data_IF_210124711531
#
_entry.id   IF_210124711531
#
_cell.length_a   1.000
_cell.length_b   1.000
_cell.length_c   1.000
_cell.angle_alpha   90.00
_cell.angle_beta   90.00
_cell.angle_gamma   90.00
#
_symmetry.space_group_name_H-M   'P 1'
#
loop_
_entity.id
_entity.type
_entity.pdbx_description
1 polymer ?
#
# COMPACT_ATOMS: atom_id res chain seq x y z
N UNK A 1 5.80 14.72 22.52
CA UNK A 1 5.26 14.63 23.48
C UNK A 1 4.88 15.25 24.92
N UNK A 2 6.03 15.74 25.75
CA UNK A 2 5.75 16.14 27.09
C UNK A 2 4.44 17.20 27.31
N UNK A 3 4.77 18.54 26.01
CA UNK A 3 3.67 18.99 25.84
C UNK A 3 2.49 18.83 25.35
N UNK A 4 2.22 17.37 24.49
CA UNK A 4 0.97 17.36 23.76
C UNK A 4 0.35 16.61 24.56
N UNK A 5 0.81 16.13 25.90
CA UNK A 5 -0.31 14.91 27.02
C UNK A 5 -0.81 15.69 27.62
N UNK A 6 -0.84 17.15 27.87
CA UNK A 6 -1.97 18.20 28.12
C UNK A 6 -2.54 19.00 27.33
N UNK A 7 -2.30 18.55 25.97
CA UNK A 7 -3.40 19.38 24.98
C UNK A 7 -4.70 19.20 25.10
N UNK A 8 -5.46 20.22 25.22
CA UNK A 8 -6.85 20.10 25.29
C UNK A 8 -7.64 19.43 24.31
N UNK A 9 -7.58 19.27 22.85
CA UNK A 9 -7.70 18.75 22.03
C UNK A 9 -7.80 17.28 21.99
N UNK A 10 -6.40 17.04 22.60
CA UNK A 10 -6.09 15.29 22.31
C UNK A 10 -6.51 14.89 23.61
N UNK A 11 -6.49 15.29 24.72
CA UNK A 11 -7.55 14.97 25.61
C UNK A 11 -8.85 14.48 25.17
N UNK A 12 -9.65 15.71 24.71
CA UNK A 12 -11.19 15.18 24.29
C UNK A 12 -11.14 14.27 23.69
N UNK A 13 -10.28 14.44 22.44
CA UNK A 13 -10.22 12.98 21.08
C UNK A 13 -10.06 11.63 22.06
N UNK A 14 -9.77 11.22 23.13
CA UNK A 14 -9.55 10.38 24.17
C UNK A 14 -10.93 10.24 25.06
N UNK A 15 -11.82 10.57 24.89
CA UNK A 15 -13.02 10.81 26.01
C UNK A 15 -12.67 11.76 27.19
N UNK A 16 -11.41 12.55 27.53
CA UNK A 16 -11.16 12.57 28.67
C UNK A 16 -11.15 14.42 28.62
N UNK A 17 -11.98 15.48 29.59
CA UNK A 17 -11.84 16.82 29.53
C UNK A 17 -10.70 17.64 29.96
N UNK A 18 -11.06 18.83 29.16
CA UNK A 18 -9.23 19.87 28.72
C UNK A 18 -8.49 19.64 30.36
N UNK A 19 -9.15 20.16 30.94
CA UNK A 19 -8.93 21.42 32.05
C UNK A 19 -8.31 20.23 33.34
N UNK A 20 -9.69 19.69 33.63
CA UNK A 20 -9.72 18.52 34.86
C UNK A 20 -9.50 17.24 35.37
N UNK A 21 -9.56 16.65 33.38
CA UNK A 21 -9.28 15.49 33.83
C UNK A 21 -7.85 15.00 33.84
N UNK A 22 -6.89 13.82 34.10
CA UNK A 22 -5.28 13.94 34.12
C UNK A 22 -5.05 13.90 32.65
N UNK A 23 -3.84 14.28 32.79
CA UNK A 23 -2.91 14.35 31.43
C UNK A 23 -2.80 12.93 31.02
N UNK A 24 -2.91 12.73 29.67
CA UNK A 24 -2.49 12.13 29.06
C UNK A 24 -1.02 10.85 29.46
N UNK A 25 -0.85 9.72 28.74
CA UNK A 25 0.67 9.04 29.03
C UNK A 25 1.56 10.38 28.63
N UNK A 26 2.85 9.87 29.24
CA UNK A 26 4.03 10.92 29.45
C UNK A 26 5.24 9.84 28.48
N UNK A 27 6.00 10.81 27.95
CA UNK A 27 7.10 10.07 26.77
C UNK A 27 7.37 8.78 27.62
N UNK A 28 8.46 8.75 28.59
CA UNK A 28 8.54 7.23 29.07
C UNK A 28 7.50 6.21 29.52
N UNK A 29 6.08 6.68 29.48
CA UNK A 29 5.43 5.41 29.64
C UNK A 29 5.20 5.31 27.77
N UNK A 30 5.10 6.11 26.94
CA UNK A 30 5.10 5.45 25.52
C UNK A 30 6.06 4.61 25.04
N UNK A 31 7.93 4.96 25.71
CA UNK A 31 8.58 4.40 25.28
C UNK A 31 8.28 2.77 25.66
N UNK A 32 7.66 3.25 27.27
CA UNK A 32 7.68 1.64 27.59
C UNK A 32 7.13 0.93 26.77
N UNK A 33 5.90 1.17 26.30
CA UNK A 33 4.49 1.01 25.60
C UNK A 33 5.66 0.32 24.06
N UNK A 34 5.64 1.04 23.46
CA UNK A 34 6.34 0.04 22.39
C UNK A 34 7.36 -0.48 22.33
N UNK A 35 8.54 -0.48 23.29
CA UNK A 35 9.28 -1.24 23.88
C UNK A 35 8.78 -3.06 24.88
N UNK A 36 7.62 -2.86 25.03
CA UNK A 36 6.87 -3.85 25.80
C UNK A 36 6.12 -5.08 24.90
N UNK A 37 5.49 -4.55 23.45
CA UNK A 37 5.24 -5.33 22.67
C UNK A 37 5.63 -6.29 22.49
N UNK A 38 4.52 -7.50 22.28
CA UNK A 38 4.82 -8.70 21.97
C UNK A 38 4.27 -9.04 20.31
N UNK A 39 4.82 -10.14 19.91
CA UNK A 39 4.52 -10.47 18.20
C UNK A 39 2.99 -10.96 18.17
N UNK A 40 2.59 -11.86 19.89
CA UNK A 40 1.11 -12.38 19.74
C UNK A 40 0.35 -10.70 19.73
N UNK A 41 0.63 -9.76 20.35
CA UNK A 41 -0.54 -8.20 20.37
C UNK A 41 -0.28 -7.57 18.81
N UNK A 42 1.57 -7.85 18.03
CA UNK A 42 1.75 -7.02 16.86
C UNK A 42 0.32 -7.70 15.77
N UNK A 43 0.19 -9.40 15.81
CA UNK A 43 -0.47 -10.31 15.14
C UNK A 43 -1.82 -9.13 14.91
N UNK A 44 -2.15 -8.94 17.21
CA UNK A 44 -3.45 -8.67 17.05
C UNK A 44 -3.50 -7.11 15.96
N UNK A 45 -2.67 -6.29 16.31
CA UNK A 45 -3.02 -4.75 15.77
C UNK A 45 -3.04 -5.14 14.07
N UNK A 46 -2.59 -5.89 13.60
CA UNK A 46 -2.48 -6.42 11.99
C UNK A 46 -4.04 -6.48 11.94
N UNK A 47 -4.68 -7.64 12.21
CA UNK A 47 -5.45 -8.10 12.24
C UNK A 47 -6.88 -7.18 12.07
N UNK A 48 -6.56 -6.02 13.50
CA UNK A 48 -7.40 -5.01 13.51
C UNK A 48 -7.52 -4.14 12.32
N UNK A 49 -6.76 -4.13 11.52
CA UNK A 49 -6.35 -3.44 10.49
C UNK A 49 -7.54 -3.88 9.37
N UNK A 50 -7.54 -5.03 9.14
CA UNK A 50 -8.92 -6.07 8.36
C UNK A 50 -9.85 -5.76 8.82
N UNK A 51 -9.89 -6.46 10.38
CA UNK A 51 -11.61 -5.76 10.76
C UNK A 51 -12.15 -4.49 10.70
N UNK A 52 -11.20 -3.41 10.81
CA UNK A 52 -11.46 -2.42 10.74
C UNK A 52 -11.73 -1.89 9.34
N UNK A 53 -11.48 -2.60 8.34
CA UNK A 53 -12.19 -2.29 6.71
C UNK A 53 -13.19 -3.02 6.71
N UNK A 54 -13.37 -3.88 7.43
CA UNK A 54 -14.83 -4.61 7.00
C UNK A 54 -15.49 -3.69 7.40
N UNK A 55 -15.73 -3.06 9.05
CA UNK A 55 -16.56 -2.15 9.61
C UNK A 55 -16.50 -0.98 8.47
N UNK A 56 -15.80 -0.09 8.38
CA UNK A 56 -15.54 1.12 7.17
C UNK A 56 -16.33 0.59 5.75
N UNK A 57 -16.75 -0.55 5.34
CA UNK A 57 -17.66 -0.59 4.56
C UNK A 57 -18.47 -1.92 4.37
N UNK A 58 -19.16 -1.18 5.13
CA UNK A 58 -20.40 -1.99 5.44
C UNK A 58 -21.21 -2.21 3.80
N UNK A 59 -22.27 -3.68 3.69
CA UNK A 59 -22.54 -3.87 2.90
C UNK A 59 -21.96 -4.81 1.76
N UNK A 60 -22.56 -5.12 0.94
CA UNK A 60 -21.77 -6.02 -0.21
C UNK A 60 -21.15 -4.76 -1.50
N UNK A 61 -20.29 -5.56 -1.80
CA UNK A 61 -18.95 -5.04 -2.41
C UNK A 61 -19.07 -6.19 -3.60
N UNK A 62 -19.37 -5.79 -5.11
CA UNK A 62 -18.67 -6.42 -6.16
C UNK A 62 -17.39 -5.97 -6.44
N UNK A 63 -16.47 -5.39 -6.12
CA UNK A 63 -15.30 -5.13 -6.66
C UNK A 63 -14.39 -4.46 -5.38
N UNK A 64 -13.01 -5.15 -5.44
CA UNK A 64 -11.96 -5.26 -4.33
C UNK A 64 -10.73 -5.32 -4.83
N UNK A 65 -9.96 -4.12 -4.95
CA UNK A 65 -9.22 -3.91 -5.50
C UNK A 65 -7.72 -3.97 -4.39
N UNK A 66 -6.57 -4.59 -4.61
CA UNK A 66 -5.90 -5.61 -3.75
C UNK A 66 -4.52 -4.91 -4.28
N UNK A 67 -4.14 -3.43 -3.40
CA UNK A 67 -2.78 -3.45 -4.42
C UNK A 67 -1.59 -3.75 -3.08
N UNK A 68 -0.54 -4.26 -3.68
CA UNK A 68 0.87 -4.99 -2.78
C UNK A 68 1.83 -4.29 -3.43
N UNK A 69 2.61 -3.68 -2.69
CA UNK A 69 3.84 -2.52 -3.16
C UNK A 69 4.70 -3.31 -1.48
N UNK A 70 6.50 -2.90 -2.48
CA UNK A 70 7.26 -2.85 -1.63
C UNK A 70 7.87 -1.53 -1.31
N UNK A 71 8.18 -0.69 -0.37
CA UNK A 71 9.03 0.28 -0.17
C UNK A 71 10.47 0.03 1.07
N UNK A 72 11.07 1.12 0.31
CA UNK A 72 12.64 1.67 1.52
C UNK A 72 12.11 2.24 3.02
N UNK A 73 12.97 1.90 4.13
CA UNK A 73 12.70 2.18 4.66
C UNK A 73 14.46 2.94 5.05
N UNK A 74 15.30 4.25 5.14
CA UNK A 74 16.14 3.89 5.31
C UNK A 74 16.81 3.99 7.09
N UNK A 75 17.63 3.50 7.27
CA UNK A 75 18.05 3.07 8.91
C UNK A 75 19.08 3.90 9.27
N UNK A 76 18.84 4.27 10.24
CA UNK A 76 20.02 5.47 10.73
C UNK A 76 20.35 4.66 12.24
N UNK A 77 21.95 4.39 12.46
CA UNK A 77 22.35 3.57 13.70
C UNK A 77 22.38 2.58 13.94
N UNK A 78 22.49 1.57 14.67
CA UNK A 78 22.54 0.36 15.13
C UNK A 78 20.96 0.08 15.58
N UNK A 79 20.29 -0.16 14.51
CA UNK A 79 18.91 -0.95 15.01
C UNK A 79 19.19 -2.42 14.63
N UNK A 80 18.30 -3.43 15.17
CA UNK A 80 18.52 -4.81 14.92
C UNK A 80 17.34 -4.99 13.26
N UNK A 81 17.91 -5.76 12.81
CA UNK A 81 17.61 -6.41 11.40
C UNK A 81 17.89 -4.90 9.94
N UNK A 82 18.04 -3.55 10.46
CA UNK A 82 18.44 -2.92 9.64
C UNK A 82 19.39 -3.20 8.73
N UNK A 83 19.71 -4.02 7.50
CA UNK A 83 20.90 -4.19 7.09
C UNK A 83 20.72 -3.54 5.47
N UNK A 84 22.18 -3.60 4.90
CA UNK A 84 22.47 -2.75 3.63
C UNK A 84 21.62 -4.01 2.71
N UNK A 85 20.87 -3.22 1.71
CA UNK A 85 20.33 -3.71 0.84
C UNK A 85 21.21 -3.02 -0.83
N UNK A 86 21.68 -4.21 -1.33
CA UNK A 86 22.34 -3.75 -2.88
C UNK A 86 21.61 -3.28 -3.55
N UNK A 87 20.17 -2.90 -4.16
CA UNK A 87 19.70 -2.13 -5.14
C UNK A 87 19.69 -0.85 -4.59
N UNK A 88 19.11 -0.91 -3.40
CA UNK A 88 19.04 0.71 -3.06
C UNK A 88 20.35 1.29 -2.42
N UNK A 89 21.27 0.72 -2.68
CA UNK A 89 22.84 0.86 -1.91
C UNK A 89 22.91 1.73 -0.63
N UNK A 90 21.85 1.17 0.45
CA UNK A 90 21.72 1.71 1.43
C UNK A 90 21.45 0.81 2.76
N UNK A 91 21.37 0.88 4.29
CA UNK A 91 20.93 0.85 5.38
C UNK A 91 19.25 0.75 5.38
N UNK A 92 18.79 -0.34 6.01
CA UNK A 92 17.49 -0.03 5.74
C UNK A 92 16.39 -0.95 6.06
N UNK A 93 15.07 -1.06 6.69
CA UNK A 93 14.00 -1.95 6.11
C UNK A 93 13.57 -1.90 5.10
N UNK A 94 13.01 -2.60 4.75
CA UNK A 94 11.60 -3.11 3.74
C UNK A 94 10.66 -3.51 3.51
N UNK A 95 10.21 -2.23 4.25
CA UNK A 95 8.50 -2.52 4.17
C UNK A 95 7.65 -2.94 3.52
N UNK A 96 6.87 -4.12 3.79
CA UNK A 96 5.97 -4.39 2.73
C UNK A 96 4.27 -3.88 2.82
N UNK A 97 3.18 -3.35 2.02
CA UNK A 97 2.37 -3.08 2.33
C UNK A 97 1.18 -2.92 1.31
N UNK A 98 -0.23 -3.20 1.98
CA UNK A 98 -1.15 -3.70 0.99
C UNK A 98 -2.10 -2.75 1.38
N UNK A 99 -3.04 -2.04 0.63
CA UNK A 99 -3.92 -1.09 0.68
C UNK A 99 -5.08 -1.66 -0.50
N UNK A 100 -6.63 -1.38 0.00
CA UNK A 100 -7.21 -1.31 -0.85
C UNK A 100 -7.09 -0.23 -2.11
N UNK A 101 -6.60 -0.45 -2.95
CA UNK A 101 -6.43 0.66 -4.39
C UNK A 101 -7.44 1.14 -5.15
N UNK A 102 -8.46 0.98 -4.44
CA UNK A 102 -9.99 1.81 -5.05
C UNK A 102 -9.71 2.75 -3.72
N UNK A 103 -10.18 2.38 -2.83
CA UNK A 103 -10.49 3.66 -1.32
C UNK A 103 -9.10 4.17 -0.50
N UNK A 104 -7.92 3.29 -1.04
CA UNK A 104 -6.70 3.73 -0.49
C UNK A 104 -6.76 3.53 1.10
N UNK A 105 -7.11 2.09 1.59
CA UNK A 105 -7.45 1.64 2.82
C UNK A 105 -6.52 1.08 3.36
N UNK A 106 -5.80 0.42 4.24
CA UNK A 106 -4.75 -0.09 4.55
C UNK A 106 -4.73 -1.15 5.18
N UNK A 107 -4.48 -1.86 4.53
CA UNK A 107 -5.00 -3.58 5.10
C UNK A 107 -3.97 -4.57 5.94
N UNK A 108 -2.52 -4.13 5.18
CA UNK A 108 -1.38 -4.48 6.11
C UNK A 108 -0.32 -3.10 5.91
N UNK A 109 0.66 -3.01 7.06
CA UNK A 109 1.97 -3.14 7.02
C UNK A 109 2.31 -3.41 7.72
N UNK A 110 4.02 -4.42 6.80
CA UNK A 110 4.59 -5.46 7.93
C UNK A 110 6.16 -5.01 7.51
N UNK A 111 6.92 -4.79 8.63
CA UNK A 111 8.36 -4.47 8.47
C UNK A 111 8.59 -5.68 8.40
N UNK A 112 10.16 -5.42 7.37
CA UNK A 112 10.83 -6.84 7.08
C UNK A 112 12.59 -6.03 7.22
N UNK A 113 13.22 -7.12 7.53
CA UNK A 113 14.07 -6.99 7.35
C UNK A 113 15.50 -6.30 6.20
N UNK A 114 16.47 -5.24 6.18
CA UNK A 114 16.56 -4.61 4.85
C UNK A 114 17.47 -5.92 4.08
N UNK A 115 17.73 -7.01 4.14
CA UNK A 115 18.11 -8.06 3.05
C UNK A 115 16.81 -8.39 2.53
N UNK A 116 15.85 -8.40 2.76
CA UNK A 116 14.70 -9.08 2.27
C UNK A 116 14.30 -8.66 0.92
N UNK A 117 13.81 -9.69 0.01
CA UNK A 117 13.30 -9.30 -1.19
C UNK A 117 12.31 -8.53 -1.14
N UNK A 118 11.60 -7.93 -2.46
CA UNK A 118 10.42 -6.72 -2.81
C UNK A 118 9.32 -7.86 -2.47
N UNK A 119 9.33 -9.38 -2.85
CA UNK A 119 7.86 -10.22 -2.53
C UNK A 119 8.17 -11.35 -1.56
N UNK A 120 9.30 -11.13 -0.62
CA UNK A 120 9.59 -11.83 0.48
C UNK A 120 7.96 -11.64 2.00
N UNK A 121 7.60 -12.98 1.56
CA UNK A 121 6.44 -12.65 2.73
C UNK A 121 4.85 -12.59 2.18
N UNK A 122 4.69 -11.87 0.78
CA UNK A 122 3.22 -11.32 0.10
C UNK A 122 2.52 -12.42 -0.11
N UNK A 123 2.97 -13.81 -0.31
CA UNK A 123 1.96 -14.80 -0.13
C UNK A 123 1.11 -15.56 0.99
N UNK A 124 2.05 -15.14 2.04
CA UNK A 124 2.01 -15.27 3.09
C UNK A 124 0.22 -14.11 3.81
N UNK A 125 1.02 -13.12 3.43
CA UNK A 125 0.23 -12.07 4.16
C UNK A 125 -1.06 -12.35 3.77
N UNK A 126 -1.36 -12.40 1.95
CA UNK A 126 -2.96 -12.30 0.98
C UNK A 126 -3.20 -13.44 1.67
N UNK A 127 -2.53 -14.62 1.89
CA UNK A 127 -3.40 -16.20 2.75
C UNK A 127 -3.87 -15.75 4.27
N UNK A 128 -3.95 -14.43 4.36
CA UNK A 128 -4.49 -14.12 5.89
C UNK A 128 -6.03 -13.25 5.78
N UNK A 129 -5.26 -12.18 4.25
CA UNK A 129 -6.40 -11.17 4.41
C UNK A 129 -7.38 -11.69 3.43
N UNK A 130 -6.90 -12.67 2.12
CA UNK A 130 -7.90 -12.66 1.38
C UNK A 130 -8.84 -13.92 1.77
N UNK A 131 -8.69 -14.69 2.59
CA UNK A 131 -10.02 -15.30 2.87
C UNK A 131 -11.25 -14.66 3.84
N UNK A 132 -10.43 -14.04 4.88
CA UNK A 132 -11.11 -12.63 5.62
C UNK A 132 -11.97 -12.36 4.65
N UNK A 133 -11.40 -11.30 3.44
CA UNK A 133 -12.47 -10.68 2.65
C UNK A 133 -13.37 -11.52 1.91
N UNK A 134 -12.75 -12.33 1.55
CA UNK A 134 -13.89 -13.17 0.65
C UNK A 134 -15.06 -13.73 1.62
N UNK A 135 -15.23 -14.20 2.82
CA UNK A 135 -15.78 -14.46 4.02
C UNK A 135 -16.56 -12.90 3.84
N UNK A 136 -16.23 -12.07 4.45
CA UNK A 136 -16.72 -10.97 4.23
C UNK A 136 -17.80 -9.92 3.41
N UNK A 137 -16.84 -10.83 2.24
CA UNK A 137 -17.93 -9.89 1.01
C UNK A 137 -18.10 -11.21 -0.50
N UNK A 138 -18.80 -12.29 -0.17
CA UNK A 138 -18.62 -13.44 -0.96
C UNK A 138 -18.90 -13.16 -2.40
N UNK A 139 -19.37 -11.97 -2.67
CA UNK A 139 -19.78 -11.77 -4.04
C UNK A 139 -18.85 -10.72 -4.91
N UNK A 140 -17.95 -10.58 -4.02
CA UNK A 140 -16.78 -9.75 -4.08
C UNK A 140 -15.30 -10.53 -5.44
N UNK A 141 -15.70 -9.88 -6.50
CA UNK A 141 -14.33 -10.16 -7.56
C UNK A 141 -13.38 -9.39 -6.78
N UNK A 142 -12.07 -10.19 -6.33
CA UNK A 142 -10.80 -9.24 -5.74
C UNK A 142 -9.82 -9.40 -6.88
N UNK A 143 -9.49 -8.41 -7.25
CA UNK A 143 -8.14 -8.06 -8.01
C UNK A 143 -6.83 -7.69 -7.06
N UNK A 144 -5.76 -8.43 -7.64
CA UNK A 144 -4.39 -8.36 -6.91
C UNK A 144 -3.66 -7.70 -7.69
N UNK A 145 -2.90 -6.63 -7.93
CA UNK A 145 -2.12 -5.61 -8.65
C UNK A 145 -0.86 -5.40 -7.69
N UNK A 146 0.45 -5.92 -8.73
CA UNK A 146 1.67 -5.97 -7.60
C UNK A 146 2.80 -5.47 -9.15
N UNK A 147 4.13 -5.04 -8.80
CA UNK A 147 4.82 -4.88 -9.43
C UNK A 147 5.54 -6.13 -10.31
N UNK A 148 6.65 -6.06 -10.92
CA UNK A 148 7.12 -6.88 -11.19
C UNK A 148 8.43 -7.69 -10.01
N UNK A 149 8.77 -7.06 -9.12
CA UNK A 149 9.15 -7.53 -7.73
C UNK A 149 8.72 -8.63 -7.11
N UNK A 150 6.85 -8.63 -7.30
CA UNK A 150 6.02 -9.91 -7.14
C UNK A 150 5.84 -11.41 -8.04
N UNK A 151 6.35 -10.80 -9.15
CA UNK A 151 6.49 -11.79 -10.39
C UNK A 151 7.09 -13.17 -9.95
N UNK A 152 6.83 -13.63 -8.87
CA UNK A 152 7.72 -14.69 -8.46
C UNK A 152 6.62 -16.08 -8.94
N UNK A 153 6.92 -17.20 -8.62
CA UNK A 153 5.84 -19.06 -8.92
C UNK A 153 5.30 -18.72 -8.09
N UNK A 154 5.51 -18.42 -6.62
CA UNK A 154 4.78 -19.07 -5.35
C UNK A 154 3.97 -17.52 -4.99
N UNK A 155 4.01 -16.33 -5.41
CA UNK A 155 2.64 -15.91 -5.55
C UNK A 155 1.58 -16.53 -6.60
N UNK A 156 1.97 -16.28 -7.84
CA UNK A 156 1.05 -16.53 -8.76
C UNK A 156 0.24 -17.71 -8.31
N UNK A 157 0.52 -19.06 -7.97
CA UNK A 157 0.23 -20.05 -6.80
C UNK A 157 -0.84 -19.65 -5.75
N UNK A 158 -0.29 -18.70 -5.39
CA UNK A 158 -1.04 -18.26 -4.10
C UNK A 158 -2.29 -17.63 -4.41
N UNK A 159 -2.13 -16.92 -5.42
CA UNK A 159 -3.57 -15.83 -5.69
C UNK A 159 -4.13 -16.94 -6.96
N UNK A 160 -3.90 -18.01 -7.47
CA UNK A 160 -5.04 -18.63 -8.46
C UNK A 160 -5.44 -19.85 -7.11
N UNK A 161 -4.73 -20.51 -6.43
CA UNK A 161 -5.17 -21.01 -5.26
C UNK A 161 -6.16 -20.48 -4.25
N UNK A 162 -6.16 -19.00 -3.77
CA UNK A 162 -6.90 -18.52 -3.90
C UNK A 162 -8.52 -17.96 -4.31
N UNK A 163 -8.35 -18.46 -5.67
CA UNK A 163 -9.41 -17.67 -6.75
C UNK A 163 -9.51 -16.30 -6.63
N UNK A 164 -8.54 -15.71 -7.15
CA UNK A 164 -8.45 -14.47 -7.23
C UNK A 164 -7.96 -14.12 -8.19
N UNK A 165 -8.25 -12.78 -9.18
CA UNK A 165 -7.51 -11.77 -9.97
C UNK A 165 -6.78 -11.29 -9.99
N UNK A 166 -5.58 -11.53 -10.84
CA UNK A 166 -4.48 -10.86 -10.60
C UNK A 166 -3.91 -9.55 -12.01
N UNK A 167 -3.08 -8.86 -12.06
CA UNK A 167 -1.92 -8.14 -12.77
C UNK A 167 -0.79 -8.01 -11.83
N UNK A 168 0.26 -8.70 -12.81
CA UNK A 168 1.08 -8.42 -12.35
C UNK A 168 2.24 -7.82 -13.19
N UNK A 169 3.36 -6.63 -12.43
CA UNK A 169 4.04 -6.35 -14.20
C UNK A 169 5.32 -7.45 -14.09
N UNK A 170 5.65 -7.74 -15.31
CA UNK A 170 6.85 -8.27 -15.66
C UNK A 170 8.36 -7.27 -16.07
N UNK A 171 9.24 -7.89 -15.73
CA UNK A 171 10.66 -7.62 -16.08
C UNK A 171 10.89 -7.67 -17.67
N UNK A 172 11.16 -6.68 -18.85
CA UNK A 172 11.18 -7.31 -19.56
C UNK A 172 12.74 -8.28 -19.59
N UNK A 173 12.51 -9.17 -20.65
CA UNK A 173 13.37 -9.93 -20.91
C UNK A 173 13.68 -10.47 -22.21
N UNK A 174 14.62 -10.96 -23.15
CA UNK A 174 14.77 -11.03 -24.71
C UNK A 174 13.50 -11.88 -24.78
N UNK A 175 13.25 -12.70 -24.15
CA UNK A 175 12.43 -13.81 -25.08
C UNK A 175 10.93 -12.81 -24.83
N UNK A 176 10.53 -12.36 -23.98
CA UNK A 176 9.17 -11.16 -23.70
C UNK A 176 9.75 -10.41 -25.29
N UNK A 177 10.56 -9.56 -25.57
CA UNK A 177 11.03 -8.61 -26.52
C UNK A 177 10.49 -9.71 -27.75
N UNK A 178 11.30 -10.50 -28.04
CA UNK A 178 11.03 -11.23 -29.40
C UNK A 178 9.62 -11.40 -29.59
N UNK A 179 8.89 -11.72 -28.34
CA UNK A 179 6.97 -12.00 -28.86
C UNK A 179 6.54 -10.46 -29.54
N UNK A 180 7.18 -9.70 -29.16
CA UNK A 180 6.46 -7.94 -29.93
C UNK A 180 7.58 -7.65 -30.47
N UNK A 181 8.62 -8.24 -31.02
CA UNK A 181 9.16 -7.14 -32.06
C UNK A 181 8.20 -6.58 -33.49
N UNK A 182 7.80 -7.54 -33.87
CA UNK A 182 7.10 -6.99 -34.95
C UNK A 182 5.95 -6.40 -34.80
N UNK A 183 5.64 -6.27 -33.70
CA UNK A 183 3.98 -5.40 -32.77
C UNK A 183 5.19 -3.43 -32.83
N UNK A 184 6.17 -3.55 -32.26
CA UNK A 184 7.21 -2.71 -31.96
C UNK A 184 7.53 -1.91 -33.36
N UNK A 185 8.24 -2.78 -34.24
CA UNK A 185 8.47 -2.35 -35.80
C UNK A 185 6.79 -1.48 -36.49
N UNK A 186 6.22 -2.44 -36.36
CA UNK A 186 4.75 -1.67 -36.65
C UNK A 186 4.72 -0.57 -36.13
N UNK A 187 4.76 -0.47 -35.05
CA UNK A 187 4.29 0.77 -34.02
C UNK A 187 5.58 2.16 -34.80
N UNK A 188 6.68 1.84 -34.79
CA UNK A 188 8.02 2.83 -35.21
C UNK A 188 7.19 3.26 -36.66
N UNK A 189 7.21 2.63 -37.40
CA UNK A 189 6.68 2.91 -39.00
C UNK A 189 5.40 4.19 -38.85
N UNK A 190 4.31 3.23 -38.31
CA UNK A 190 3.34 4.31 -37.87
C UNK A 190 3.84 5.42 -37.34
N UNK A 191 4.90 5.60 -36.28
CA UNK A 191 5.12 6.74 -35.32
C UNK A 191 5.82 8.13 -36.45
N UNK A 192 6.83 6.95 -37.54
CA UNK A 192 7.27 7.74 -38.54
C UNK A 192 6.45 8.95 -39.43
N UNK A 193 5.50 8.19 -39.98
CA UNK A 193 4.56 8.41 -41.19
C UNK A 193 3.55 9.20 -40.07
N UNK A 194 3.30 9.53 -39.10
CA UNK A 194 2.27 10.07 -38.59
C UNK A 194 2.98 11.47 -37.96
N UNK A 195 4.02 11.82 -37.24
CA UNK A 195 4.72 12.21 -35.99
C UNK A 195 4.11 11.73 -34.55
N UNK A 196 3.30 10.80 -34.75
CA UNK A 196 2.29 10.66 -33.04
C UNK A 196 2.62 9.78 -33.16
N UNK A 197 2.38 9.14 -31.01
CA UNK A 197 2.30 8.95 -30.31
C UNK A 197 2.00 7.58 -30.87
N UNK A 198 2.35 6.02 -30.88
CA UNK A 198 1.64 5.28 -31.15
C UNK A 198 1.52 4.52 -29.83
N UNK A 199 0.24 3.38 -29.89
CA UNK A 199 0.13 2.71 -28.59
C UNK A 199 -0.79 1.44 -29.15
N UNK A 200 -0.04 0.43 -28.87
CA UNK A 200 -0.93 -1.05 -29.62
C UNK A 200 -0.91 -1.75 -28.29
N UNK A 201 -1.31 -2.95 -28.23
CA UNK A 201 -1.62 -3.86 -27.49
C UNK A 201 -1.43 -4.95 -27.88
N UNK A 202 -1.28 -6.14 -27.52
CA UNK A 202 -1.42 -7.36 -27.45
C UNK A 202 -1.36 -8.95 -26.08
N UNK A 203 -1.83 -10.07 -26.55
CA UNK A 203 -1.39 -10.74 -25.48
C UNK A 203 -1.28 -12.36 -25.99
N UNK A 204 -0.29 -12.83 -25.32
CA UNK A 204 0.07 -14.21 -25.71
C UNK A 204 0.32 -14.74 -24.36
N UNK A 205 0.76 -16.55 -24.88
CA UNK A 205 0.74 -17.10 -23.34
C UNK A 205 1.81 -17.38 -23.49
N UNK A 206 2.48 -17.49 -22.48
CA UNK A 206 4.12 -17.27 -21.85
C UNK A 206 4.47 -18.53 -20.64
N UNK A 207 5.40 -19.08 -20.73
CA UNK A 207 6.16 -19.92 -19.23
C UNK A 207 7.13 -19.62 -19.44
N UNK A 208 7.64 -19.29 -18.05
CA UNK A 208 8.94 -19.47 -17.24
C UNK A 208 9.83 -20.65 -17.11
N UNK A 209 10.86 -20.92 -16.91
CA UNK A 209 11.13 -22.26 -17.07
C UNK A 209 10.46 -22.69 -15.28
N UNK A 210 10.60 -21.84 -14.79
CA UNK A 210 10.00 -21.67 -13.17
C UNK A 210 9.18 -21.64 -12.61
N UNK A 211 7.93 -21.41 -13.59
CA UNK A 211 6.29 -21.25 -13.53
C UNK A 211 5.92 -22.84 -14.02
N UNK A 212 4.67 -23.44 -13.17
CA UNK A 212 4.57 -24.69 -13.37
C UNK A 212 3.47 -24.72 -14.33
N UNK A 213 2.96 -23.53 -15.19
CA UNK A 213 2.39 -23.78 -16.24
C UNK A 213 2.05 -22.59 -16.56
N UNK A 214 1.48 -22.60 -18.11
CA UNK A 214 1.38 -21.07 -19.02
C UNK A 214 0.70 -20.19 -18.30
N UNK A 215 0.76 -18.97 -18.68
CA UNK A 215 -0.12 -17.85 -18.26
C UNK A 215 0.12 -16.73 -18.88
N UNK A 216 -1.41 -16.13 -19.13
CA UNK A 216 -1.60 -14.73 -20.21
C UNK A 216 -0.33 -13.65 -19.89
N UNK A 217 -0.07 -13.40 -21.21
CA UNK A 217 0.90 -12.14 -20.94
C UNK A 217 0.54 -11.18 -21.49
N UNK A 218 0.16 -10.05 -20.75
CA UNK A 218 0.09 -9.04 -22.04
C UNK A 218 0.46 -7.56 -22.37
N UNK A 219 1.08 -7.33 -23.24
CA UNK A 219 2.10 -6.45 -24.04
C UNK A 219 1.29 -4.95 -24.21
N UNK A 220 1.96 -4.45 -23.51
CA UNK A 220 2.20 -2.23 -23.93
C UNK A 220 2.94 -2.33 -24.82
N UNK A 221 2.91 -1.81 -26.09
CA UNK A 221 3.90 -1.16 -26.67
C UNK A 221 3.44 0.20 -26.95
N UNK A 222 4.53 1.21 -26.55
CA UNK A 222 4.22 2.22 -27.62
C UNK A 222 5.53 2.98 -27.89
N UNK A 223 5.63 3.81 -28.90
CA UNK A 223 6.74 4.76 -29.78
C UNK A 223 6.61 5.49 -29.10
N UNK A 224 7.21 6.35 -28.80
CA UNK A 224 7.40 7.70 -28.60
C UNK A 224 8.43 8.38 -29.39
N UNK A 225 9.17 9.79 -29.42
CA UNK A 225 10.16 10.50 -29.77
C UNK A 225 11.64 10.13 -28.96
N UNK A 226 11.37 9.25 -27.66
CA UNK A 226 12.46 9.02 -27.36
C UNK A 226 12.66 7.33 -27.52
N UNK A 227 11.95 6.98 -28.40
CA UNK A 227 11.89 5.46 -28.91
C UNK A 227 11.07 4.54 -28.40
N UNK A 228 11.32 3.07 -28.39
CA UNK A 228 10.02 2.11 -28.22
C UNK A 228 10.01 2.37 -26.49
N UNK A 229 8.72 1.83 -25.94
CA UNK A 229 8.67 1.85 -24.33
C UNK A 229 8.06 0.41 -24.35
N UNK A 230 8.01 -0.77 -24.20
CA UNK A 230 7.48 -1.60 -23.91
C UNK A 230 7.39 -2.51 -22.05
N UNK A 231 6.13 -2.63 -22.29
CA UNK A 231 5.70 -2.97 -20.55
C UNK A 231 5.11 -4.39 -20.85
N UNK A 232 4.91 -5.14 -19.96
CA UNK A 232 4.66 -6.47 -20.04
C UNK A 232 3.72 -6.65 -18.51
N UNK A 233 2.49 -7.46 -19.02
CA UNK A 233 1.85 -7.86 -17.39
C UNK A 233 1.17 -9.10 -17.47
N UNK A 234 1.88 -9.88 -16.38
CA UNK A 234 1.08 -11.40 -16.58
C UNK A 234 -0.01 -11.48 -15.81
N UNK A 235 -1.72 -12.34 -15.94
CA UNK A 235 -2.61 -12.08 -15.76
C UNK A 235 -3.39 -13.11 -15.51
N UNK A 236 -4.32 -13.50 -14.78
CA UNK A 236 -5.28 -14.36 -15.50
C UNK A 236 -6.71 -14.25 -15.48
N UNK A 237 -6.55 -13.08 -16.05
CA UNK A 237 -7.79 -12.32 -16.56
C UNK A 237 -7.88 -12.74 -18.33
N UNK A 238 -8.74 -13.71 -18.24
CA UNK A 238 -8.59 -14.00 -20.03
C UNK A 238 -10.14 -12.83 -20.60
N UNK A 239 -10.85 -12.80 -19.90
CA UNK A 239 -12.32 -11.87 -20.33
C UNK A 239 -12.37 -10.80 -21.10
N UNK A 240 -11.09 -10.28 -20.60
CA UNK A 240 -10.82 -9.02 -21.27
C UNK A 240 -9.59 -8.64 -22.36
N UNK A 241 -9.98 -7.82 -23.54
CA UNK A 241 -9.08 -7.50 -24.42
C UNK A 241 -7.93 -6.85 -23.53
N UNK A 242 -6.43 -6.84 -24.16
CA UNK A 242 -5.20 -6.78 -23.84
C UNK A 242 -4.89 -5.35 -23.37
N UNK A 243 -5.71 -5.07 -24.09
CA UNK A 243 -5.86 -3.03 -23.69
C UNK A 243 -6.46 -2.70 -22.12
N UNK A 244 -7.58 -3.10 -22.67
CA UNK A 244 -8.61 -3.22 -21.17
C UNK A 244 -7.78 -3.61 -19.79
N UNK A 245 -7.24 -4.90 -20.26
CA UNK A 245 -6.27 -5.09 -18.91
C UNK A 245 -5.52 -4.34 -18.19
N UNK A 246 -4.77 -4.12 -19.39
CA UNK A 246 -3.72 -3.05 -19.21
C UNK A 246 -4.24 -1.32 -17.97
N UNK A 247 -5.34 -0.91 -19.18
CA UNK A 247 -6.04 0.74 -18.72
C UNK A 247 -6.96 0.43 -17.95
N UNK A 248 -7.02 -0.47 -18.03
CA UNK A 248 -8.66 -0.77 -16.71
C UNK A 248 -8.31 -1.10 -15.11
N UNK A 249 -7.57 -1.90 -15.58
CA UNK A 249 -6.76 -3.03 -14.58
C UNK A 249 -5.26 -2.35 -14.11
N UNK A 250 -4.58 -2.69 -14.83
CA UNK A 250 -2.70 -2.55 -14.51
C UNK A 250 -2.79 -1.46 -13.79
N UNK A 251 -3.26 0.10 -14.89
CA UNK A 251 -2.55 1.38 -14.77
C UNK A 251 -2.90 1.77 -13.10
N UNK A 252 -3.85 1.62 -12.67
CA UNK A 252 -4.47 2.37 -11.60
C UNK A 252 -3.59 1.59 -10.50
N UNK A 253 -2.06 0.68 -10.11
CA UNK A 253 -1.32 0.41 -9.46
C UNK A 253 -0.79 1.53 -8.97
N UNK A 254 -0.65 2.43 -9.71
CA UNK A 254 -0.12 3.48 -9.77
C UNK A 254 -0.50 4.10 -8.21
N UNK A 255 -1.41 4.08 -8.22
CA UNK A 255 -2.06 4.79 -6.78
C UNK A 255 -1.48 4.22 -5.23
N UNK A 256 -1.21 3.05 -5.81
CA UNK A 256 -0.29 2.46 -4.14
C UNK A 256 0.70 3.58 -4.28
N UNK A 257 1.65 3.88 -5.33
CA UNK A 257 2.80 5.06 -4.60
C UNK A 257 2.31 6.03 -3.95
N UNK A 258 1.23 6.75 -4.14
CA UNK A 258 0.56 7.64 -3.85
C UNK A 258 0.45 7.48 -2.09
N UNK A 259 -0.27 6.08 -2.00
CA UNK A 259 -0.82 5.99 -0.70
C UNK A 259 0.49 5.69 0.50
N UNK A 260 1.50 5.34 -0.69
CA UNK A 260 2.98 4.84 0.32
C UNK A 260 3.81 6.17 0.89
N UNK A 261 3.63 7.36 -0.31
CA UNK A 261 4.14 8.77 -0.05
C UNK A 261 3.27 9.31 1.01
N UNK A 262 1.91 9.15 1.20
CA UNK A 262 1.11 9.37 2.00
C UNK A 262 1.66 8.74 3.81
N UNK A 263 1.83 7.73 3.66
CA UNK A 263 1.98 7.20 4.80
C UNK A 263 3.38 7.57 5.19
N UNK A 264 4.36 7.13 4.53
CA UNK A 264 5.83 7.75 4.12
C UNK A 264 6.27 8.78 5.20
N UNK A 265 5.84 9.66 4.29
CA UNK A 265 6.51 11.60 3.98
C UNK A 265 5.23 12.34 4.93
N UNK A 266 4.52 11.99 4.47
CA UNK A 266 2.76 12.90 5.44
C UNK A 266 2.39 12.26 6.73
N UNK A 267 2.61 10.81 7.20
CA UNK A 267 2.75 10.93 8.77
C UNK A 267 4.11 10.07 9.19
N UNK A 268 5.04 10.71 8.40
CA UNK A 268 6.36 9.84 9.20
C UNK A 268 6.78 8.42 9.51
N UNK A 269 5.70 7.56 8.86
CA UNK A 269 5.98 6.07 9.15
C UNK A 269 7.48 5.46 8.46
N UNK A 270 8.66 6.09 8.11
CA UNK A 270 9.93 5.78 8.09
C UNK A 270 10.49 6.33 9.31
N UNK A 271 9.89 6.73 10.39
CA UNK A 271 10.48 6.98 11.64
C UNK A 271 10.65 5.52 12.46
N UNK A 272 11.49 4.91 11.85
CA UNK A 272 11.79 3.53 12.35
C UNK A 272 12.95 3.75 13.43
N UNK A 273 12.80 4.20 14.93
CA UNK A 273 14.42 4.59 15.38
C UNK A 273 14.19 4.08 16.42
N UNK A 274 13.47 2.89 17.00
CA UNK A 274 13.73 1.91 18.03
C UNK A 274 14.85 0.62 17.40
N UNK A 275 15.88 0.44 18.92
CA UNK A 275 16.75 -0.51 18.77
C UNK A 275 16.06 -1.92 18.27
N UNK A 276 14.99 -2.16 18.85
CA UNK A 276 14.29 -3.78 18.65
C UNK A 276 13.20 -3.39 17.67
N UNK A 277 13.58 -4.95 16.94
CA UNK A 277 12.85 -4.84 15.48
C UNK A 277 11.31 -4.56 15.69
N UNK A 278 10.64 -5.71 16.85
CA UNK A 278 9.58 -5.27 17.16
C UNK A 278 8.62 -4.14 17.45
N UNK A 279 9.86 -3.73 18.09
CA UNK A 279 9.71 -1.77 18.36
C UNK A 279 9.27 -1.10 17.14
N UNK A 280 10.22 -1.23 16.42
CA UNK A 280 9.76 -0.70 15.15
C UNK A 280 8.86 -1.07 13.95
N UNK A 281 8.19 -2.28 14.05
CA UNK A 281 7.53 -2.94 13.65
C UNK A 281 5.68 -2.45 14.74
N UNK A 282 5.97 -2.38 15.62
CA UNK A 282 4.60 -1.97 16.28
C UNK A 282 4.40 -0.33 16.11
N UNK A 283 5.91 0.38 15.83
CA UNK A 283 5.77 2.30 15.15
C UNK A 283 4.90 2.05 13.94
N UNK A 284 5.43 0.99 12.94
CA UNK A 284 4.77 1.40 11.20
C UNK A 284 3.68 0.88 11.05
N UNK A 285 2.76 0.02 12.40
CA UNK A 285 1.57 0.16 12.83
C UNK A 285 1.13 1.17 13.64
N UNK A 286 1.44 1.78 14.16
CA UNK A 286 0.67 3.09 14.72
C UNK A 286 0.72 4.11 13.69
N UNK A 287 1.62 4.26 13.03
CA UNK A 287 1.41 5.23 11.85
C UNK A 287 0.26 4.87 10.87
N UNK A 288 -0.10 3.37 10.49
CA UNK A 288 -0.67 2.71 9.97
C UNK A 288 -2.13 3.06 10.52
N UNK A 289 -2.11 2.83 11.65
CA UNK A 289 -3.25 3.27 12.50
C UNK A 289 -4.29 4.33 12.13
N UNK A 290 -2.82 5.76 12.45
CA UNK A 290 -3.21 7.41 12.31
C UNK A 290 -3.39 7.38 11.08
N UNK A 291 -3.25 6.54 9.46
CA UNK A 291 -3.73 6.49 8.27
C UNK A 291 -5.04 6.35 8.81
N UNK A 292 -5.44 5.28 9.01
CA UNK A 292 -7.10 4.99 9.34
C UNK A 292 -7.62 6.32 9.81
N UNK A 293 -7.45 6.61 11.22
CA UNK A 293 -7.81 7.74 11.51
C UNK A 293 -8.25 8.72 10.57
N UNK A 294 -7.06 9.42 9.92
CA UNK A 294 -7.00 10.47 9.02
C UNK A 294 -7.91 10.07 7.51
N UNK A 295 -8.07 8.64 7.50
CA UNK A 295 -9.08 8.23 5.89
C UNK A 295 -10.34 8.42 6.66
N UNK A 296 -10.39 8.04 8.03
CA UNK A 296 -11.96 8.40 7.93
C UNK A 296 -12.14 10.41 8.71
N UNK A 297 -11.31 11.04 8.88
CA UNK A 297 -11.47 12.38 8.41
C UNK A 297 -11.82 13.04 7.24
N UNK A 298 -11.52 12.36 6.20
CA UNK A 298 -11.33 12.60 4.99
C UNK A 298 -12.69 12.05 4.59
N UNK A 299 -12.93 10.87 4.81
CA UNK A 299 -14.35 10.29 4.05
C UNK A 299 -15.89 11.23 4.60
N UNK A 300 -15.58 12.07 5.95
CA UNK A 300 -16.10 12.92 7.13
C UNK A 300 -16.86 13.75 6.39
N UNK A 301 -15.59 14.43 5.63
CA UNK A 301 -15.03 16.02 4.80
C UNK A 301 -15.77 15.47 3.51
N UNK A 302 -16.60 14.48 3.13
CA UNK A 302 -17.32 14.31 2.27
C UNK A 302 -18.17 15.43 1.59
N UNK A 303 -18.25 15.98 0.47
CA UNK A 303 -18.82 17.10 0.04
C UNK A 303 -18.07 18.72 -0.18
N UNK A 304 -17.07 18.53 0.92
CA UNK A 304 -16.20 20.02 0.74
C UNK A 304 -14.88 19.57 -0.03
N UNK A 305 -14.04 20.35 0.22
CA UNK A 305 -12.74 20.81 -1.12
C UNK A 305 -11.73 19.69 -0.02
N UNK A 306 -12.28 18.71 1.71
CA UNK A 306 -11.16 18.39 1.83
C UNK A 306 -11.03 16.70 1.83
N UNK A 307 -12.25 16.42 0.53
CA UNK A 307 -12.90 14.94 0.35
C UNK A 307 -11.75 14.33 -0.58
N UNK A 308 -10.67 15.22 -1.48
CA UNK A 308 -10.15 14.62 -2.04
C UNK A 308 -8.12 14.66 -1.48
N UNK A 309 -8.44 15.52 -0.09
CA UNK A 309 -6.83 16.16 0.11
C UNK A 309 -6.14 15.11 0.24
N UNK A 310 -4.99 15.28 0.29
CA UNK A 310 -3.88 14.75 0.86
C UNK A 310 -3.73 14.38 2.50
N UNK A 311 -2.88 13.26 3.21
CA UNK A 311 -2.82 13.08 4.24
C UNK A 311 -2.37 14.28 5.26
N UNK A 312 -1.17 15.16 4.49
CA UNK A 312 -0.74 16.07 4.78
C UNK A 312 -1.50 17.40 5.06
N UNK A 313 -2.43 17.39 3.84
CA UNK A 313 -3.51 18.56 3.51
C UNK A 313 -3.98 18.61 5.01
N UNK A 314 -4.66 17.46 5.36
CA UNK A 314 -5.58 17.25 6.34
C UNK A 314 -5.00 17.49 7.82
N UNK A 315 -3.73 16.95 7.86
CA UNK A 315 -2.71 17.29 8.86
C UNK A 315 -2.81 18.88 9.32
N UNK A 316 -2.37 19.46 8.03
CA UNK A 316 -1.97 20.73 7.91
C UNK A 316 -3.60 21.48 8.18
N UNK A 317 -4.52 21.48 8.04
CA UNK A 317 -5.70 22.03 7.91
C UNK A 317 -6.68 21.66 8.74
N UNK A 318 -6.79 20.58 9.66
CA UNK A 318 -7.76 20.14 10.64
C UNK A 318 -6.67 19.68 12.43
N UNK A 319 -5.59 19.56 12.24
CA UNK A 319 -4.61 18.81 13.45
C UNK A 319 -4.45 19.84 13.77
N UNK A 320 -3.11 20.63 12.85
CA UNK A 320 -1.89 21.33 12.93
C UNK A 320 -2.66 23.21 12.95
N UNK A 321 -3.78 23.28 13.60
CA UNK A 321 -4.98 24.58 13.86
C UNK A 321 -4.13 25.35 15.56
N UNK A 322 -4.32 26.74 15.20
CA UNK A 322 -4.46 26.91 16.84
C UNK A 322 -5.91 27.34 17.21
N UNK A 323 -6.47 26.69 18.33
CA UNK A 323 -7.85 26.70 18.51
C UNK A 323 -8.18 26.71 20.33
N UNK A 324 -9.04 27.47 20.80
CA UNK A 324 -8.33 27.93 22.49
C UNK A 324 -9.92 26.67 22.93
N UNK A 325 -9.45 25.67 23.55
CA UNK A 325 -10.69 24.63 24.11
C UNK A 325 -10.49 25.12 25.51
N UNK A 326 -12.10 25.44 25.84
CA UNK A 326 -12.09 25.69 27.59
C UNK A 326 -13.01 24.33 27.87
N UNK A 327 -12.69 23.96 28.98
CA UNK A 327 -13.85 23.30 30.19
C UNK A 327 -14.88 24.61 30.81
N UNK A 328 -16.42 23.96 30.23
CA UNK A 328 -17.59 24.95 31.15
C UNK A 328 -18.02 24.18 31.35
N UNK A 329 -19.02 24.39 32.92
CA UNK A 329 -19.69 23.05 33.60
C UNK A 329 -20.27 22.08 33.03
N UNK A 330 -20.65 22.25 32.16
CA UNK A 330 -22.05 21.64 31.07
C UNK A 330 -20.96 21.57 29.80
N UNK A 331 -20.19 21.76 29.18
CA UNK A 331 -19.88 21.73 27.99
C UNK A 331 -18.44 21.56 27.99
N UNK A 332 -17.82 21.75 26.65
CA UNK A 332 -16.44 21.88 26.10
C UNK A 332 -16.79 23.04 25.00
N UNK A 333 -15.79 23.95 24.78
CA UNK A 333 -15.80 24.84 23.75
C UNK A 333 -14.69 25.52 22.98
N UNK A 334 -14.33 25.75 21.79
CA UNK A 334 -13.43 25.23 20.65
C UNK A 334 -12.78 26.26 20.08
#
# INVERSE_FOLDING_TARGET
HNTLRADPALKIATGRTPDSAPDLASQPTLCRLENRITRKELVRVAELLVESYIAAHPGPRRLIVIDIDSTDDPAHGRQQLALFHGYYGQYMFHPLLVFDGLTGYPLAAVLRSGRSHASKGAAHILRRILPRLKEAYPEAHILVRADSGFAIPDFYRTLERLGVSYTIGLIPNPRLRDRVTSLVEQARQAYEATGEKQRTFTAFSYQADSWEHPRRVVAKVEYLPQGPNTRFVVTNVHYLAPQRVYDELYIGRGETENRIKELKLHLKADRTSCHRFEANQFRLLLHTVAYVLLWHVRQAAAGTQLATASMDTLRLRLLKVGARVKESVRRVVV
#
